data_IF_031444139139
#
_entry.id   IF_031444139139
#
_cell.length_a   1.000
_cell.length_b   1.000
_cell.length_c   1.000
_cell.angle_alpha   90.00
_cell.angle_beta   90.00
_cell.angle_gamma   90.00
#
_symmetry.space_group_name_H-M   'P 1'
#
loop_
_entity.id
_entity.type
_entity.pdbx_description
1 polymer ?
#
# COMPACT_ATOMS: atom_id res chain seq x y z
N UNK A 1 -13.10 -14.72 7.48
CA UNK A 1 -12.47 -13.50 6.62
C UNK A 1 -13.40 -12.76 5.82
N UNK A 2 -14.01 -13.38 4.83
CA UNK A 2 -14.94 -12.55 4.13
C UNK A 2 -16.38 -12.31 5.17
N UNK A 3 -16.40 -13.62 5.53
CA UNK A 3 -17.78 -13.08 6.81
C UNK A 3 -17.87 -11.92 7.50
N UNK A 4 -16.67 -11.52 7.80
CA UNK A 4 -16.35 -10.35 8.89
C UNK A 4 -16.15 -8.99 8.23
N UNK A 5 -15.81 -9.06 6.73
CA UNK A 5 -16.10 -7.71 6.16
C UNK A 5 -17.20 -7.72 5.79
N UNK A 6 -18.32 -8.77 5.15
CA UNK A 6 -19.72 -8.43 5.46
C UNK A 6 -20.53 -8.33 6.41
N UNK A 7 -20.32 -8.47 7.32
CA UNK A 7 -20.79 -8.26 9.01
C UNK A 7 -20.75 -7.10 9.06
N UNK A 8 -19.29 -6.11 8.54
CA UNK A 8 -19.77 -4.71 8.80
C UNK A 8 -19.78 -3.98 7.74
N UNK A 9 -20.71 -2.95 7.66
CA UNK A 9 -20.70 -2.27 6.68
C UNK A 9 -20.01 -1.03 6.03
N UNK A 10 -19.03 -0.77 6.84
CA UNK A 10 -18.17 0.37 6.53
C UNK A 10 -16.69 -0.76 6.14
N UNK A 11 -16.82 -1.45 6.60
CA UNK A 11 -15.56 -2.97 6.03
C UNK A 11 -15.98 -3.41 4.69
N UNK A 12 -16.80 -3.83 4.81
CA UNK A 12 -17.74 -4.06 3.55
C UNK A 12 -17.72 -2.82 2.26
N UNK A 13 -18.26 -1.82 2.21
CA UNK A 13 -18.06 -0.27 1.65
C UNK A 13 -16.36 -0.59 1.30
N UNK A 14 -15.66 -0.41 2.12
CA UNK A 14 -13.97 0.20 1.84
C UNK A 14 -13.56 -1.09 0.86
N UNK A 15 -13.74 -2.44 1.21
CA UNK A 15 -13.50 -3.65 0.65
C UNK A 15 -13.70 -3.37 -1.23
N UNK A 16 -15.09 -3.28 -1.06
CA UNK A 16 -15.98 -2.93 -2.64
C UNK A 16 -15.23 -1.17 -3.19
N UNK A 17 -14.69 -0.51 -2.49
CA UNK A 17 -13.83 0.55 -3.66
C UNK A 17 -12.38 -0.06 -3.64
N UNK A 18 -11.88 -0.53 -2.99
CA UNK A 18 -10.52 -1.23 -3.21
C UNK A 18 -10.38 -2.27 -4.17
N UNK A 19 -11.49 -3.38 -4.16
CA UNK A 19 -11.59 -4.40 -5.42
C UNK A 19 -12.44 -3.52 -6.55
N UNK A 20 -12.58 -2.53 -6.89
CA UNK A 20 -13.30 -1.82 -7.77
C UNK A 20 -12.04 -1.45 -9.04
N UNK A 21 -10.40 -1.31 -8.41
CA UNK A 21 -9.88 -1.30 -9.22
C UNK A 21 -9.55 -2.44 -9.91
N UNK A 22 -9.03 -2.73 -11.26
CA UNK A 22 -8.89 -3.80 -12.16
C UNK A 22 -6.99 -4.42 -11.28
N UNK A 23 -7.13 -5.80 -11.15
CA UNK A 23 -6.08 -6.53 -10.83
C UNK A 23 -6.38 -6.09 -9.35
N UNK A 24 -7.24 -5.80 -8.44
CA UNK A 24 -7.27 -6.29 -6.98
C UNK A 24 -7.95 -7.04 -6.47
N UNK A 25 -7.44 -8.35 -5.99
CA UNK A 25 -8.62 -9.23 -5.74
C UNK A 25 -8.73 -9.42 -4.15
N UNK A 26 -9.13 -10.46 -3.71
CA UNK A 26 -9.78 -10.68 -2.42
C UNK A 26 -8.51 -10.66 -1.53
N UNK A 27 -7.69 -11.15 -1.76
CA UNK A 27 -5.72 -11.63 -0.92
C UNK A 27 -5.46 -10.00 -0.59
N UNK A 28 -5.34 -8.85 -1.32
CA UNK A 28 -5.23 -7.90 -1.75
C UNK A 28 -5.40 -6.79 -1.32
N UNK A 29 -7.10 -6.97 -1.29
CA UNK A 29 -8.09 -5.70 -0.40
C UNK A 29 -7.83 -6.18 0.95
N UNK A 30 -7.74 -6.84 1.06
CA UNK A 30 -7.38 -6.71 2.88
C UNK A 30 -6.44 -7.00 3.49
N UNK A 31 -5.11 -6.86 2.58
CA UNK A 31 -4.04 -6.30 2.71
C UNK A 31 -4.09 -4.96 2.47
N UNK A 32 -4.58 -4.34 2.05
CA UNK A 32 -4.74 -2.80 2.02
C UNK A 32 -5.95 -2.64 3.32
N UNK A 33 -6.59 -3.01 3.74
CA UNK A 33 -7.48 -2.45 4.61
C UNK A 33 -7.00 -2.91 6.24
N UNK A 34 -6.18 -3.57 6.05
CA UNK A 34 -5.61 -4.03 7.05
C UNK A 34 -3.67 -3.28 7.45
N UNK A 35 -3.56 -3.57 6.29
CA UNK A 35 -2.21 -2.46 6.39
C UNK A 35 -2.46 -0.71 6.83
N UNK A 36 -3.27 -0.41 6.08
CA UNK A 36 -3.55 0.79 6.35
C UNK A 36 -4.31 1.18 7.38
N UNK A 37 -4.99 0.39 8.01
CA UNK A 37 -6.18 0.43 9.06
C UNK A 37 -7.25 1.21 8.26
N UNK A 38 -7.81 0.98 7.35
CA UNK A 38 -9.26 1.51 6.89
C UNK A 38 -8.31 3.06 6.45
N UNK A 39 -7.66 2.91 5.88
CA UNK A 39 -6.48 4.24 5.34
C UNK A 39 -6.55 5.38 6.40
N UNK A 40 -6.65 4.79 7.73
CA UNK A 40 -6.74 6.07 8.98
C UNK A 40 -4.85 6.15 9.02
N UNK A 41 -4.11 5.35 9.09
CA UNK A 41 -2.54 5.55 8.75
C UNK A 41 -2.19 5.93 7.88
N UNK A 42 -2.45 6.41 6.53
CA UNK A 42 -1.99 6.64 5.33
C UNK A 42 -2.34 7.34 4.64
N UNK A 43 -2.79 8.90 5.33
CA UNK A 43 -3.73 9.97 4.43
C UNK A 43 -3.00 10.42 2.92
N UNK A 44 -2.02 9.61 2.71
CA UNK A 44 -0.82 10.09 1.34
C UNK A 44 -0.72 9.04 0.70
N UNK A 45 -1.15 8.89 -0.61
CA UNK A 45 -0.73 8.12 -1.82
C UNK A 45 0.60 7.70 -1.57
N UNK A 46 1.73 8.78 -1.75
CA UNK A 46 3.06 7.89 -1.76
C UNK A 46 3.78 7.63 -0.45
N UNK A 47 2.98 7.76 0.43
CA UNK A 47 3.34 7.27 2.18
C UNK A 47 2.95 5.74 1.08
N UNK A 48 1.98 5.38 0.99
CA UNK A 48 1.08 3.70 1.02
C UNK A 48 2.31 3.18 -0.26
N UNK A 49 2.69 4.38 -1.51
CA UNK A 49 3.37 3.92 -2.51
C UNK A 49 4.90 3.60 -1.83
N UNK A 50 5.61 4.08 -0.95
CA UNK A 50 6.94 4.01 -0.53
C UNK A 50 6.62 2.39 0.61
N UNK A 51 5.65 2.40 1.41
CA UNK A 51 5.59 1.02 1.85
C UNK A 51 5.19 0.19 1.39
N UNK A 52 4.39 0.42 0.11
CA UNK A 52 4.25 -0.93 -0.69
C UNK A 52 5.37 -0.96 -1.33
N UNK A 53 6.05 -0.46 -1.02
CA UNK A 53 8.08 -0.29 -2.17
C UNK A 53 7.61 -0.13 -3.80
N UNK A 54 6.82 0.10 -4.12
CA UNK A 54 6.37 0.77 -5.46
C UNK A 54 6.91 2.31 -5.95
N UNK A 55 7.22 2.84 -5.00
CA UNK A 55 7.70 4.51 -5.20
C UNK A 55 9.36 4.12 -4.84
N UNK A 56 10.27 4.41 -6.13
CA UNK A 56 11.90 4.37 -6.45
C UNK A 56 12.54 5.86 -5.80
N UNK A 57 13.41 6.08 -5.07
CA UNK A 57 14.00 7.14 -4.81
C UNK A 57 15.12 7.61 -5.37
N UNK A 58 15.68 8.57 -5.65
CA UNK A 58 17.28 8.79 -5.86
C UNK A 58 18.50 8.54 -5.01
N UNK A 59 19.26 8.26 -5.32
CA UNK A 59 20.49 7.85 -4.66
C UNK A 59 21.27 9.34 -4.76
N UNK A 60 21.76 9.76 -4.21
CA UNK A 60 22.58 10.89 -3.86
C UNK A 60 23.35 10.96 -2.55
N UNK A 61 24.32 10.63 -3.11
CA UNK A 61 25.63 10.55 -1.79
C UNK A 61 26.44 11.93 -2.70
N UNK A 62 27.02 12.82 -1.86
CA UNK A 62 28.21 13.96 -2.15
C UNK A 62 28.88 13.53 -2.86
N UNK A 63 29.55 12.26 -3.09
CA UNK A 63 30.46 11.76 -3.84
C UNK A 63 30.20 10.58 -5.29
N UNK A 64 29.54 10.37 -4.68
CA UNK A 64 28.08 9.47 -5.93
C UNK A 64 27.02 10.28 -7.14
N UNK A 65 27.43 11.23 -7.87
CA UNK A 65 25.97 11.93 -8.80
C UNK A 65 25.24 10.76 -10.18
N UNK A 66 25.36 9.85 -9.69
CA UNK A 66 24.48 8.84 -10.35
C UNK A 66 24.27 7.44 -9.66
N UNK A 67 23.69 7.23 -8.67
CA UNK A 67 23.26 5.49 -7.79
C UNK A 67 21.79 5.48 -8.93
N UNK A 68 21.86 4.00 -9.09
CA UNK A 68 20.67 3.88 -9.57
C UNK A 68 19.46 3.72 -8.28
N UNK A 69 17.98 4.32 -8.75
CA UNK A 69 16.75 4.65 -8.07
C UNK A 69 16.32 3.58 -7.25
N UNK A 70 16.04 3.60 -6.06
CA UNK A 70 15.75 2.27 -5.72
C UNK A 70 14.47 2.65 -4.58
N UNK A 71 13.98 1.50 -4.19
CA UNK A 71 12.96 2.02 -2.99
C UNK A 71 13.78 1.75 -2.09
N UNK A 72 12.74 2.20 -0.96
CA UNK A 72 13.72 2.34 0.53
C UNK A 72 13.72 0.45 0.83
N UNK A 73 14.76 0.52 2.03
CA UNK A 73 14.65 -0.87 2.66
C UNK A 73 13.47 -1.16 3.65
N UNK A 74 13.05 -0.42 4.29
CA UNK A 74 12.14 -0.41 4.94
C UNK A 74 10.55 -0.82 4.49
N UNK A 75 10.55 -0.60 3.39
CA UNK A 75 9.05 -0.78 2.40
C UNK A 75 8.94 -2.31 2.75
N UNK A 76 7.45 -2.98 2.64
CA UNK A 76 6.90 -3.83 2.65
C UNK A 76 7.11 -4.87 1.69
N UNK A 77 8.32 -5.59 1.88
CA UNK A 77 8.96 -6.55 0.57
C UNK A 77 7.90 -8.02 0.75
N UNK A 78 7.06 -8.28 1.61
CA UNK A 78 7.09 -9.72 2.03
C UNK A 78 5.68 -10.31 0.98
#
# INVERSE_FOLDING_TARGET
MIEIVNADDNLKQLYKFITSVVGIGFVTGINFIIYTNGFSVMNDCRKLACYCGVAPFEYSSGTSVRGKTKVHSMANKN
#
